data_IF_885274026308
#
_entry.id   IF_885274026308
#
_cell.length_a   1.000
_cell.length_b   1.000
_cell.length_c   1.000
_cell.angle_alpha   90.00
_cell.angle_beta   90.00
_cell.angle_gamma   90.00
#
_symmetry.space_group_name_H-M   'P 1'
#
loop_
_entity.id
_entity.type
_entity.pdbx_description
1 polymer ?
#
# COMPACT_ATOMS: atom_id res chain seq x y z
N UNK A 1 4.79 -34.91 -0.81
CA UNK A 1 4.23 -34.69 -2.05
C UNK A 1 5.07 -33.19 -1.89
N UNK A 2 5.75 -33.05 -2.62
CA UNK A 2 6.57 -31.49 -2.54
C UNK A 2 5.62 -30.77 -3.30
N UNK A 3 4.96 -29.75 -2.37
CA UNK A 3 4.03 -29.15 -2.92
C UNK A 3 4.16 -27.40 -4.01
N UNK A 4 4.63 -27.64 -4.96
CA UNK A 4 4.65 -26.78 -6.30
C UNK A 4 4.06 -25.90 -6.33
N UNK A 5 3.76 -24.43 -6.14
CA UNK A 5 2.88 -23.36 -6.74
C UNK A 5 2.20 -23.34 -8.04
N UNK A 6 3.40 -23.26 -8.91
CA UNK A 6 3.74 -23.75 -10.27
C UNK A 6 2.33 -24.65 -10.55
N UNK A 7 2.65 -25.73 -10.12
CA UNK A 7 1.50 -27.21 -10.14
C UNK A 7 0.35 -26.80 -10.12
N UNK A 8 0.17 -26.68 -8.86
CA UNK A 8 -1.41 -26.18 -8.69
C UNK A 8 -2.35 -25.02 -9.13
N UNK A 9 -1.16 -24.51 -9.62
CA UNK A 9 -1.85 -23.09 -10.57
C UNK A 9 -2.35 -23.85 -12.19
N UNK A 10 -1.10 -24.93 -12.76
CA UNK A 10 -1.47 -25.59 -14.13
C UNK A 10 -2.43 -26.64 -13.80
N UNK A 11 -2.63 -27.40 -12.74
CA UNK A 11 -3.74 -28.42 -12.60
C UNK A 11 -5.17 -27.25 -12.55
N UNK A 12 -5.18 -26.01 -11.50
CA UNK A 12 -6.13 -25.43 -11.61
C UNK A 12 -6.58 -25.06 -13.20
N UNK A 13 -5.50 -24.60 -13.88
CA UNK A 13 -5.80 -24.15 -15.18
C UNK A 13 -6.23 -25.21 -16.06
N UNK A 14 -5.94 -26.36 -16.23
CA UNK A 14 -6.86 -28.15 -16.60
C UNK A 14 -8.16 -27.80 -15.86
N UNK A 15 -8.57 -27.61 -14.87
CA UNK A 15 -9.29 -28.11 -14.12
C UNK A 15 -9.79 -29.27 -13.53
N UNK A 16 -8.24 -29.49 -13.26
CA UNK A 16 -7.93 -30.78 -12.40
C UNK A 16 -8.36 -30.59 -11.13
N UNK A 17 -8.48 -29.61 -10.58
CA UNK A 17 -8.96 -28.94 -9.43
C UNK A 17 -9.32 -28.19 -9.52
N UNK A 18 -10.88 -28.04 -8.66
CA UNK A 18 -11.54 -26.49 -8.46
C UNK A 18 -10.80 -25.39 -7.64
N UNK A 19 -11.37 -23.93 -7.95
CA UNK A 19 -10.59 -23.12 -7.30
C UNK A 19 -10.59 -22.87 -5.76
N UNK A 20 -11.31 -23.58 -5.59
CA UNK A 20 -11.06 -23.59 -4.02
C UNK A 20 -10.26 -24.43 -3.48
N UNK A 21 -9.93 -25.16 -4.03
CA UNK A 21 -9.06 -26.59 -3.55
C UNK A 21 -7.44 -26.13 -4.30
N UNK A 22 -7.63 -25.12 -5.10
CA UNK A 22 -6.30 -24.56 -5.34
C UNK A 22 -5.79 -23.40 -4.54
N UNK A 23 -7.08 -22.33 -4.04
CA UNK A 23 -6.41 -21.42 -3.40
C UNK A 23 -5.80 -21.73 -1.87
N UNK A 24 -6.63 -22.87 -1.15
CA UNK A 24 -6.62 -24.14 -0.35
C UNK A 24 -4.83 -24.43 0.25
N UNK A 25 -4.82 -24.74 -1.10
CA UNK A 25 -3.56 -25.69 -1.18
C UNK A 25 -2.48 -24.83 -0.76
N UNK A 26 -2.21 -23.49 -2.00
CA UNK A 26 -1.78 -22.33 -1.63
C UNK A 26 -1.73 -21.70 -0.50
N UNK A 27 -2.82 -21.18 -0.01
CA UNK A 27 -2.78 -21.10 1.41
C UNK A 27 -1.63 -21.79 2.38
N UNK A 28 -1.79 -22.90 2.29
CA UNK A 28 -1.45 -24.12 3.04
C UNK A 28 0.25 -24.12 2.57
N UNK A 29 0.60 -23.97 1.45
CA UNK A 29 1.99 -23.81 1.20
C UNK A 29 2.65 -22.80 2.07
N UNK A 30 2.08 -21.80 1.81
CA UNK A 30 2.42 -20.08 2.38
C UNK A 30 2.46 -20.23 3.59
N UNK A 31 1.61 -21.04 4.54
CA UNK A 31 1.60 -21.08 5.97
C UNK A 31 2.71 -22.21 6.47
N UNK A 32 3.22 -22.90 5.91
CA UNK A 32 4.23 -23.96 6.29
C UNK A 32 5.47 -23.83 5.75
N UNK A 33 6.06 -22.61 4.76
CA UNK A 33 7.48 -22.43 3.64
C UNK A 33 7.28 -20.60 4.10
N UNK A 34 8.84 -20.40 4.85
CA UNK A 34 9.20 -19.31 4.72
C UNK A 34 10.13 -18.66 3.61
N UNK A 35 10.02 -19.64 2.62
CA UNK A 35 11.00 -19.06 1.35
C UNK A 35 9.92 -17.53 0.75
N UNK A 36 10.86 -16.88 0.61
CA UNK A 36 10.69 -15.56 0.20
C UNK A 36 9.96 -15.77 -1.36
N UNK A 37 10.68 -16.59 -2.11
CA UNK A 37 10.32 -16.85 -3.64
C UNK A 37 9.21 -17.63 -3.20
N UNK A 38 8.94 -18.33 -2.93
CA UNK A 38 7.92 -19.55 -2.99
C UNK A 38 6.61 -18.83 -2.40
N UNK A 39 6.97 -17.45 -1.43
CA UNK A 39 5.24 -17.10 -0.84
C UNK A 39 5.46 -15.95 -2.07
N UNK A 40 6.04 -15.26 -3.03
CA UNK A 40 5.62 -14.42 -4.00
C UNK A 40 4.95 -14.82 -4.95
N UNK A 41 5.61 -16.16 -5.31
CA UNK A 41 4.81 -16.87 -6.56
C UNK A 41 3.31 -17.28 -6.19
N UNK A 42 3.47 -17.94 -4.77
CA UNK A 42 2.02 -17.92 -4.34
C UNK A 42 0.69 -16.81 -4.65
N UNK A 43 1.85 -15.39 -4.14
CA UNK A 43 0.92 -14.29 -4.33
C UNK A 43 0.28 -14.17 -5.35
N UNK A 44 1.66 -14.05 -6.53
CA UNK A 44 0.98 -13.61 -8.24
C UNK A 44 0.24 -15.10 -8.14
N UNK A 45 -0.05 -16.46 -7.96
CA UNK A 45 -0.65 -17.26 -8.56
C UNK A 45 -2.51 -16.53 -8.04
N UNK A 46 -2.42 -16.22 -6.63
CA UNK A 46 -3.90 -15.92 -6.02
C UNK A 46 -4.04 -14.63 -6.89
N UNK A 47 -3.70 -13.97 -7.32
CA UNK A 47 -3.68 -13.04 -7.83
C UNK A 47 -4.20 -13.13 -9.88
N UNK A 48 -3.53 -13.83 -10.09
CA UNK A 48 -4.01 -14.64 -11.29
C UNK A 48 -4.91 -15.28 -10.88
N UNK A 49 -5.56 -16.24 -10.05
CA UNK A 49 -6.45 -16.84 -10.35
C UNK A 49 -7.87 -15.94 -10.32
N UNK A 50 -7.33 -14.89 -9.24
CA UNK A 50 -8.87 -13.48 -9.26
C UNK A 50 -9.94 -13.71 -8.68
N UNK A 51 -9.76 -14.83 -7.64
CA UNK A 51 -10.64 -15.17 -6.70
C UNK A 51 -11.06 -13.46 -5.59
N UNK A 52 -12.41 -13.64 -5.81
CA UNK A 52 -12.76 -12.27 -4.68
C UNK A 52 -13.65 -12.71 -3.71
N UNK A 53 -13.30 -14.04 -3.24
CA UNK A 53 -13.65 -13.73 -1.72
C UNK A 53 -13.03 -13.47 -0.79
N UNK A 54 -13.97 -13.00 0.55
CA UNK A 54 -13.42 -12.95 1.64
C UNK A 54 -12.01 -13.30 1.97
N UNK A 55 -11.80 -14.44 1.94
CA UNK A 55 -10.62 -15.54 2.42
C UNK A 55 -9.78 -15.02 1.73
N UNK A 56 -9.55 -14.78 -0.22
CA UNK A 56 -8.66 -14.25 -0.43
C UNK A 56 -8.12 -12.97 0.03
N UNK A 57 -9.20 -11.80 0.12
CA UNK A 57 -9.29 -10.87 1.14
C UNK A 57 -8.15 -10.98 2.09
N UNK A 58 -8.55 -11.69 3.24
CA UNK A 58 -7.95 -12.00 4.17
C UNK A 58 -6.30 -11.93 4.57
N UNK A 59 -6.09 -13.16 3.56
CA UNK A 59 -4.75 -13.24 3.05
C UNK A 59 -4.36 -11.96 3.02
N UNK A 60 -4.43 -11.58 1.81
CA UNK A 60 -3.68 -10.50 1.30
C UNK A 60 -4.32 -9.24 1.86
N UNK A 61 -4.58 -9.03 3.05
CA UNK A 61 -4.92 -8.11 3.56
C UNK A 61 -3.69 -8.44 5.24
N UNK A 62 -3.58 -9.40 5.86
CA UNK A 62 -2.66 -10.19 6.58
C UNK A 62 -1.35 -10.19 6.04
N UNK A 63 -1.11 -10.08 4.90
CA UNK A 63 0.32 -10.57 4.13
C UNK A 63 0.78 -8.58 4.47
N UNK A 64 -0.20 -8.14 3.97
CA UNK A 64 0.14 -6.60 3.94
C UNK A 64 0.46 -5.71 5.32
N UNK A 65 -0.21 -6.09 6.28
CA UNK A 65 -0.09 -5.07 7.58
C UNK A 65 1.43 -6.21 8.60
N UNK A 66 0.89 -7.29 7.91
CA UNK A 66 2.24 -8.24 9.27
C UNK A 66 3.31 -8.63 8.58
N UNK A 67 3.26 -8.81 7.17
CA UNK A 67 4.42 -9.64 6.28
C UNK A 67 5.87 -8.76 6.70
N UNK A 68 7.11 -9.44 7.32
CA UNK A 68 8.46 -8.74 7.59
C UNK A 68 8.64 -8.31 5.80
N UNK A 69 8.74 -9.28 4.52
CA UNK A 69 9.25 -8.89 3.88
C UNK A 69 8.21 -7.73 2.86
N UNK A 70 9.38 -6.22 2.22
CA UNK A 70 8.64 -5.60 1.61
C UNK A 70 8.03 -5.66 0.10
N UNK A 71 8.36 -6.61 -0.29
CA UNK A 71 8.08 -7.14 -1.57
C UNK A 71 6.52 -7.95 -1.67
N UNK A 72 6.57 -8.41 -0.77
CA UNK A 72 5.25 -9.51 -0.13
C UNK A 72 4.12 -8.31 0.13
N UNK A 73 4.52 -7.45 1.04
CA UNK A 73 3.51 -6.31 0.99
C UNK A 73 3.38 -5.54 -0.30
N UNK A 74 3.93 -5.37 -0.73
CA UNK A 74 3.65 -4.87 -2.18
C UNK A 74 3.14 -5.39 -3.07
N UNK A 75 3.35 -6.92 -3.37
CA UNK A 75 2.45 -7.54 -4.07
C UNK A 75 0.88 -7.79 -3.18
N UNK A 76 0.76 -7.73 -2.01
CA UNK A 76 -0.55 -8.03 -1.43
C UNK A 76 -1.44 -6.88 -1.59
N UNK A 77 -0.84 -5.59 -1.45
CA UNK A 77 -1.55 -4.36 -1.62
C UNK A 77 -2.13 -4.07 -3.01
N UNK A 78 -1.06 -4.49 -4.00
CA UNK A 78 -1.40 -4.50 -5.59
C UNK A 78 -3.07 -5.52 -5.57
N UNK A 79 -2.52 -6.91 -5.42
CA UNK A 79 -3.65 -7.58 -5.09
C UNK A 79 -4.82 -7.16 -4.67
N UNK A 80 -4.61 -6.80 -3.49
CA UNK A 80 -6.02 -6.10 -2.55
C UNK A 80 -6.67 -4.92 -3.63
N UNK A 81 -6.36 -3.93 -4.31
CA UNK A 81 -6.68 -2.76 -5.34
C UNK A 81 -6.90 -3.74 -6.51
N UNK A 82 -6.42 -4.72 -7.10
CA UNK A 82 -6.49 -4.84 -7.79
C UNK A 82 -7.96 -5.84 -8.01
N UNK A 83 -7.89 -6.67 -6.72
CA UNK A 83 -9.18 -7.38 -6.32
C UNK A 83 -10.75 -7.19 -6.00
N UNK A 84 -10.49 -5.83 -5.38
CA UNK A 84 -11.42 -5.40 -3.80
C UNK A 84 -11.03 -3.66 -3.67
N UNK A 85 -11.07 -3.24 -4.92
CA UNK A 85 -10.55 -1.67 -5.31
C UNK A 85 -11.20 -0.73 -3.86
N UNK A 86 -12.12 -0.76 -3.83
CA UNK A 86 -13.33 0.02 -3.00
C UNK A 86 -12.78 -0.88 -1.40
N UNK A 87 -12.45 -2.52 -1.22
CA UNK A 87 -12.56 -2.56 0.39
C UNK A 87 -10.96 -2.64 0.54
N UNK A 88 -9.67 -2.20 -0.46
CA UNK A 88 -8.49 -2.26 -0.09
C UNK A 88 -8.27 -0.92 0.63
N UNK A 89 -9.16 0.42 0.30
CA UNK A 89 -8.90 1.69 0.82
C UNK A 89 -8.33 1.59 2.39
N UNK A 90 -9.21 0.91 3.06
CA UNK A 90 -9.19 0.27 4.69
C UNK A 90 -7.72 0.07 4.56
N UNK A 91 -7.26 -1.17 4.36
CA UNK A 91 -5.97 -1.65 4.82
C UNK A 91 -4.75 -0.71 4.01
N UNK A 92 -5.23 -0.22 3.37
CA UNK A 92 -3.93 0.74 2.50
C UNK A 92 -4.07 2.05 3.09
N UNK A 93 -5.05 2.49 3.86
CA UNK A 93 -5.20 3.42 4.64
C UNK A 93 -4.35 2.90 5.80
N UNK A 94 -4.42 2.04 6.66
CA UNK A 94 -4.02 1.71 7.80
C UNK A 94 -2.90 1.39 7.26
N UNK A 95 -1.82 1.00 6.45
CA UNK A 95 -0.39 1.29 6.00
C UNK A 95 0.02 2.35 6.20
N UNK A 96 -0.39 3.30 5.40
CA UNK A 96 -0.22 4.56 5.45
C UNK A 96 -0.24 5.67 6.58
N UNK A 97 -0.57 5.06 7.72
CA UNK A 97 -0.58 5.50 9.25
C UNK A 97 0.21 4.87 9.87
N UNK A 98 1.11 3.74 9.55
CA UNK A 98 1.30 2.66 10.92
C UNK A 98 2.84 2.50 10.13
N UNK A 99 2.80 2.11 9.01
CA UNK A 99 4.37 1.94 8.34
C UNK A 99 5.50 3.08 8.63
N UNK A 100 6.48 2.26 8.25
CA UNK A 100 8.03 3.42 8.31
C UNK A 100 8.81 2.77 7.28
N UNK A 101 8.69 2.10 6.95
CA UNK A 101 9.20 2.04 5.16
C UNK A 101 8.59 3.10 4.61
N UNK A 102 9.41 4.14 4.55
CA UNK A 102 9.24 5.18 2.78
C UNK A 102 9.04 4.72 1.82
N UNK A 103 9.40 3.31 1.29
CA UNK A 103 8.97 2.69 0.14
C UNK A 103 7.90 2.24 -0.06
N UNK A 104 7.45 1.48 0.87
CA UNK A 104 6.03 1.04 1.05
C UNK A 104 5.09 2.09 1.06
N UNK A 105 5.24 3.31 2.28
CA UNK A 105 4.03 4.02 2.29
C UNK A 105 4.20 4.83 0.64
N UNK A 106 4.99 5.25 -0.31
CA UNK A 106 4.68 5.71 -1.14
C UNK A 106 4.43 5.05 -2.38
N UNK A 107 4.57 3.55 -2.00
CA UNK A 107 3.95 2.27 -2.72
C UNK A 107 2.69 2.76 -2.59
N UNK A 108 2.05 2.46 -1.34
CA UNK A 108 0.71 2.71 -1.04
C UNK A 108 -0.33 3.85 -1.40
N UNK A 109 0.75 4.99 -1.14
CA UNK A 109 0.27 6.51 -1.61
C UNK A 109 -0.30 6.32 -3.38
N UNK A 110 0.95 5.97 -4.11
CA UNK A 110 0.44 5.85 -5.53
C UNK A 110 -0.73 4.51 -5.81
N UNK A 111 -0.91 3.40 -4.75
CA UNK A 111 -2.06 2.43 -5.22
C UNK A 111 -3.20 3.55 -4.72
N UNK A 112 -3.40 4.00 -3.66
CA UNK A 112 -4.71 4.63 -3.52
C UNK A 112 -5.30 6.03 -4.38
N UNK A 113 -3.91 6.69 -5.01
CA UNK A 113 -4.38 7.41 -6.43
C UNK A 113 -5.21 6.53 -7.54
N UNK A 114 -4.11 5.33 -7.49
CA UNK A 114 -4.52 4.31 -8.90
C UNK A 114 -6.09 4.03 -8.50
N UNK A 115 -6.56 3.78 -7.24
CA UNK A 115 -8.19 3.85 -7.39
C UNK A 115 -9.18 4.71 -7.85
N UNK A 116 -8.63 6.08 -8.14
CA UNK A 116 -9.44 6.89 -8.47
C UNK A 116 -10.72 7.13 -8.24
N UNK A 117 -11.15 7.54 -6.99
CA UNK A 117 -12.15 7.32 -6.57
C UNK A 117 -12.37 8.24 -5.61
N UNK A 118 -13.64 9.38 -5.23
CA UNK A 118 -13.78 10.47 -4.02
C UNK A 118 -13.14 9.68 -2.70
N UNK A 119 -13.59 8.36 -2.23
CA UNK A 119 -13.07 7.63 -0.89
C UNK A 119 -11.74 8.05 -0.72
N UNK A 120 -10.73 7.50 -2.34
CA UNK A 120 -9.22 7.52 -2.50
C UNK A 120 -8.70 8.60 -1.70
N UNK A 121 -9.20 10.03 -2.77
CA UNK A 121 -9.10 10.97 -2.08
C UNK A 121 -9.44 11.66 -1.06
N UNK A 122 -10.54 10.86 -0.61
CA UNK A 122 -10.64 11.38 0.93
C UNK A 122 -9.76 10.71 1.79
N UNK A 123 -9.16 9.78 1.96
CA UNK A 123 -7.95 9.18 2.81
C UNK A 123 -6.78 10.42 2.23
N UNK A 124 -6.80 10.51 0.99
CA UNK A 124 -4.92 11.21 0.96
C UNK A 124 -5.55 12.50 1.97
N UNK A 125 -6.69 13.42 1.54
CA UNK A 125 -6.89 14.73 2.40
C UNK A 125 -6.97 14.23 3.66
N UNK A 126 -7.39 13.46 4.83
CA UNK A 126 -7.56 13.00 6.09
C UNK A 126 -6.03 12.54 6.22
N UNK A 127 -5.29 11.88 5.55
CA UNK A 127 -3.92 12.10 5.84
C UNK A 127 -3.07 12.73 5.80
N UNK A 128 -3.24 14.20 5.44
CA UNK A 128 -2.30 15.56 4.81
C UNK A 128 -3.20 15.90 6.06
N UNK A 129 -4.40 16.16 6.20
CA UNK A 129 -4.62 16.41 8.10
C UNK A 129 -4.15 16.32 8.94
N UNK A 130 -3.69 15.18 8.94
CA UNK A 130 -3.02 14.25 10.57
C UNK A 130 -1.67 13.70 10.15
N UNK A 131 -1.37 15.13 9.45
CA UNK A 131 0.09 15.28 9.45
C UNK A 131 0.91 15.30 10.80
N UNK A 132 2.10 15.09 11.56
CA UNK A 132 2.20 15.25 13.20
C UNK A 132 3.58 16.47 12.67
N UNK A 133 4.05 16.20 11.78
CA UNK A 133 5.27 17.60 11.98
C UNK A 133 4.76 18.81 11.64
N UNK A 134 5.08 19.75 12.77
CA UNK A 134 5.00 21.23 12.80
C UNK A 134 5.01 21.87 11.67
N UNK A 135 5.95 21.85 11.05
CA UNK A 135 6.50 22.88 9.87
C UNK A 135 5.39 22.41 8.47
N UNK A 136 4.97 21.19 8.14
CA UNK A 136 4.06 20.97 7.26
C UNK A 136 2.85 21.42 7.77
N UNK A 137 2.09 21.70 8.98
CA UNK A 137 1.27 21.87 9.02
C UNK A 137 0.89 23.14 9.29
N UNK A 138 2.44 24.56 9.41
CA UNK A 138 2.25 25.65 9.44
C UNK A 138 2.17 25.75 8.00
N UNK A 139 2.63 24.98 7.24
CA UNK A 139 2.80 25.50 5.57
C UNK A 139 1.65 25.62 5.16
N UNK A 140 0.88 24.56 5.35
CA UNK A 140 -0.72 24.17 5.43
C UNK A 140 -1.51 24.84 5.85
N UNK A 141 -1.60 25.67 6.68
CA UNK A 141 -2.66 25.78 7.53
C UNK A 141 -3.32 26.99 6.91
N UNK A 142 -3.30 27.85 6.17
CA UNK A 142 -4.39 28.96 5.17
C UNK A 142 -5.21 27.91 4.48
N UNK A 143 -4.57 26.85 3.76
CA UNK A 143 -5.37 25.97 3.09
C UNK A 143 -6.07 25.10 3.35
N UNK A 144 -6.43 24.41 4.77
CA UNK A 144 -6.86 23.38 5.45
C UNK A 144 -8.15 24.07 6.54
N UNK A 145 -7.03 25.53 6.75
CA UNK A 145 -8.13 26.48 7.54
C UNK A 145 -9.44 26.83 6.61
N UNK A 146 -9.47 27.21 5.33
CA UNK A 146 -10.37 27.99 4.49
C UNK A 146 -10.97 26.42 3.70
N UNK A 147 -10.33 25.35 4.13
CA UNK A 147 -10.87 23.95 3.34
C UNK A 147 -11.00 24.03 1.78
N UNK A 148 -9.70 24.41 1.71
CA UNK A 148 -9.37 24.98 0.07
C UNK A 148 -8.58 23.19 -0.38
N UNK A 149 -8.46 22.59 0.74
CA UNK A 149 -7.34 20.80 0.10
C UNK A 149 -8.30 20.36 -0.77
N UNK A 150 -9.67 20.46 -0.54
CA UNK A 150 -10.84 19.97 -1.23
C UNK A 150 -10.79 19.90 -2.69
N UNK A 151 -10.41 21.42 -3.20
CA UNK A 151 -9.98 21.37 -4.57
C UNK A 151 -9.44 20.93 -5.37
N UNK A 152 -7.90 20.43 -4.34
CA UNK A 152 -7.36 20.23 -5.06
C UNK A 152 -7.00 18.91 -5.82
N UNK A 153 -6.23 18.58 -6.88
CA UNK A 153 -6.69 17.26 -7.95
C UNK A 153 -5.61 16.18 -6.83
N UNK A 154 -5.22 14.94 -6.96
CA UNK A 154 -5.07 13.59 -6.39
C UNK A 154 -4.13 13.80 -6.70
N UNK A 155 -3.07 14.67 -7.91
CA UNK A 155 -1.48 14.45 -8.00
C UNK A 155 -1.12 15.36 -7.34
N UNK A 156 -1.78 16.71 -6.46
CA UNK A 156 -1.02 17.34 -6.00
C UNK A 156 -0.70 17.24 -4.34
N UNK A 157 -2.83 16.04 -4.19
CA UNK A 157 -2.33 15.55 -2.75
C UNK A 157 -1.24 14.43 -2.30
N UNK A 158 -1.44 13.57 -3.43
CA UNK A 158 0.06 12.54 -3.63
C UNK A 158 1.58 13.30 -3.65
N UNK A 159 1.73 14.25 -4.29
CA UNK A 159 3.27 15.49 -4.09
C UNK A 159 3.12 15.88 -2.46
N UNK A 160 1.91 16.33 -2.15
CA UNK A 160 1.96 17.07 -0.55
C UNK A 160 2.65 15.55 0.82
N UNK A 161 2.29 14.46 0.36
CA UNK A 161 2.16 13.25 1.05
C UNK A 161 3.46 12.72 0.89
N UNK A 162 3.94 12.87 -0.45
CA UNK A 162 5.27 12.14 -0.64
C UNK A 162 6.29 13.36 -0.50
N UNK A 163 6.14 14.57 -0.38
CA UNK A 163 7.06 15.51 0.21
C UNK A 163 6.93 14.89 1.68
N UNK A 164 6.43 14.78 2.79
CA UNK A 164 6.08 14.46 4.03
C UNK A 164 6.83 13.29 4.54
N UNK A 165 6.56 12.08 3.62
CA UNK A 165 7.29 11.17 3.26
C UNK A 165 8.70 11.08 3.66
N UNK A 166 9.19 11.70 2.52
CA UNK A 166 10.52 12.19 1.88
C UNK A 166 11.43 13.04 3.57
N UNK A 167 10.70 13.49 3.82
CA UNK A 167 11.04 14.65 4.10
C UNK A 167 11.21 13.88 5.97
N UNK A 168 10.36 12.97 6.27
CA UNK A 168 10.67 11.79 7.60
C UNK A 168 11.83 10.99 7.45
N UNK A 169 11.92 10.44 6.44
CA UNK A 169 13.06 9.50 5.81
C UNK A 169 14.19 10.22 6.08
N UNK A 170 14.27 11.47 5.87
CA UNK A 170 15.99 12.27 5.90
C UNK A 170 16.22 12.33 7.29
N UNK A 171 14.98 12.82 7.95
CA UNK A 171 15.65 13.16 9.83
C UNK A 171 15.56 12.16 10.10
N UNK A 172 14.77 10.93 10.18
CA UNK A 172 15.32 9.49 10.53
C UNK A 172 16.78 9.22 10.10
N UNK A 173 17.27 9.57 9.12
CA UNK A 173 18.72 9.22 8.96
C UNK A 173 20.06 10.34 9.24
N UNK A 174 18.99 11.48 9.76
CA UNK A 174 20.55 12.66 9.12
C UNK A 174 19.64 13.66 10.48
N UNK A 175 20.67 13.91 11.60
CA UNK A 175 20.48 14.41 12.64
C UNK A 175 19.77 16.49 12.34
N UNK A 176 20.34 16.89 11.05
CA UNK A 176 19.15 17.95 10.73
C UNK A 176 19.42 18.14 9.11
N UNK A 177 18.04 18.19 8.71
CA UNK A 177 17.67 18.74 7.72
C UNK A 177 17.14 20.00 7.27
N UNK A 178 17.54 20.85 6.51
CA UNK A 178 16.79 22.09 6.00
C UNK A 178 16.30 21.80 4.47
N UNK A 179 15.08 22.37 4.84
CA UNK A 179 14.10 22.83 3.80
C UNK A 179 13.24 23.72 3.93
N UNK A 180 12.68 24.25 3.03
CA UNK A 180 11.47 25.00 2.89
C UNK A 180 10.67 24.66 2.49
N UNK A 181 8.99 25.07 2.80
CA UNK A 181 7.68 24.50 2.48
C UNK A 181 7.06 25.69 2.15
N UNK A 182 6.24 25.45 0.58
CA UNK A 182 5.34 26.86 0.58
C UNK A 182 4.13 25.43 -0.18
N UNK A 183 2.53 25.39 0.93
CA UNK A 183 1.68 25.27 0.69
C UNK A 183 2.05 23.58 0.68
N UNK A 184 2.36 22.83 1.48
CA UNK A 184 2.78 21.56 1.67
C UNK A 184 3.99 20.74 0.66
N UNK A 185 3.97 21.97 -0.24
CA UNK A 185 5.34 21.12 -0.89
C UNK A 185 6.87 21.48 -0.88
N UNK A 186 7.68 20.72 -1.03
CA UNK A 186 9.15 21.01 -0.62
C UNK A 186 9.67 22.07 -1.85
N UNK A 187 9.84 23.45 -1.61
CA UNK A 187 10.67 24.35 -2.84
C UNK A 187 11.91 24.62 -2.48
N UNK A 188 12.55 23.90 -1.19
CA UNK A 188 13.55 23.84 -0.95
C UNK A 188 14.68 22.57 0.14
N UNK A 189 15.64 21.86 -0.54
CA UNK A 189 15.85 21.25 0.25
C UNK A 189 17.43 21.14 0.16
N UNK A 190 18.36 21.29 1.51
CA UNK A 190 20.00 20.96 1.23
C UNK A 190 20.12 19.47 2.43
N UNK A 191 20.84 18.83 1.51
CA UNK A 191 20.80 17.21 2.00
C UNK A 191 22.84 17.72 1.90
#
# INVERSE_FOLDING_TARGET
>A
MTLDPKKIYEDFKRKDIDRLAAIDSLIYIMGNNDSIEIRVEIIEILNKIGDKSNKTFSILENLLLSDSNQEIKELAATGLKALFQEKALDPLKWVLDHEKSWQILMRIVLLIKEINSNDAKTVLIDKIKNFEKYKFNESLINILKNNEIQSFNTDALVEIINNYIIINFFEDIRNSVKYHLEDGNVVELDL
#
